data_IF_824105252658
#
_entry.id   IF_824105252658
#
_cell.length_a   1.000
_cell.length_b   1.000
_cell.length_c   1.000
_cell.angle_alpha   90.00
_cell.angle_beta   90.00
_cell.angle_gamma   90.00
#
_symmetry.space_group_name_H-M   'P 1'
#
loop_
_entity.id
_entity.type
_entity.pdbx_description
1 polymer ?
#
# COMPACT_ATOMS: atom_id res chain seq x y z
N UNK A 1 -7.75 -1.09 10.85
CA UNK A 1 -7.45 -0.95 9.75
C UNK A 1 -8.72 -1.05 8.70
N UNK A 2 -9.68 -1.81 8.79
CA UNK A 2 -11.15 -1.97 8.23
C UNK A 2 -11.90 -0.18 8.47
N UNK A 3 -12.06 0.05 9.37
CA UNK A 3 -12.55 1.54 10.01
C UNK A 3 -12.27 2.57 9.01
N UNK A 4 -10.49 2.48 9.22
CA UNK A 4 -9.49 3.65 8.47
C UNK A 4 -9.44 4.53 9.81
N UNK A 5 -8.74 5.94 9.34
CA UNK A 5 -8.29 6.83 10.05
C UNK A 5 -9.16 7.75 10.03
N UNK A 6 -10.30 8.05 9.37
CA UNK A 6 -11.17 9.01 9.29
C UNK A 6 -11.60 9.51 10.23
N UNK A 7 -12.08 10.86 11.13
CA UNK A 7 -12.44 10.60 12.29
C UNK A 7 -14.00 10.60 12.50
N UNK A 8 -15.03 11.00 11.30
CA UNK A 8 -16.15 10.83 11.07
C UNK A 8 -16.30 9.31 11.13
N UNK A 9 -15.70 8.56 10.40
CA UNK A 9 -15.49 6.97 10.22
C UNK A 9 -15.43 6.35 11.96
N UNK A 10 -14.52 6.78 12.47
CA UNK A 10 -13.68 6.61 13.38
C UNK A 10 -14.79 6.54 14.90
N UNK A 11 -15.75 7.53 14.93
CA UNK A 11 -16.55 8.09 15.81
C UNK A 11 -17.83 7.22 15.50
N UNK A 12 -18.09 7.23 14.41
CA UNK A 12 -19.21 6.52 14.15
C UNK A 12 -18.78 4.40 14.59
N UNK A 13 -18.36 4.36 14.30
CA UNK A 13 -17.92 2.96 14.92
C UNK A 13 -17.94 2.79 16.35
N UNK A 14 -16.99 3.78 17.08
CA UNK A 14 -17.10 3.77 18.38
C UNK A 14 -18.84 3.74 18.94
N UNK A 15 -19.58 4.69 18.63
CA UNK A 15 -20.83 4.76 18.68
C UNK A 15 -21.79 3.85 18.67
N UNK A 16 -21.73 3.13 17.51
CA UNK A 16 -22.62 2.28 16.95
C UNK A 16 -22.18 0.70 16.84
N UNK A 17 -20.84 0.34 16.78
CA UNK A 17 -19.90 -0.60 16.66
C UNK A 17 -21.18 -1.17 15.17
N UNK A 18 -21.31 -0.32 14.46
CA UNK A 18 -21.84 -1.16 13.07
C UNK A 18 -20.96 -0.65 11.44
N UNK A 19 -20.10 -1.78 11.18
CA UNK A 19 -19.65 -1.43 9.81
C UNK A 19 -20.36 -0.78 8.80
N UNK A 20 -21.72 -0.66 8.36
CA UNK A 20 -22.42 -0.96 7.58
C UNK A 20 -22.70 1.03 7.30
N UNK A 21 -22.83 1.31 8.58
CA UNK A 21 -22.56 3.21 8.70
C UNK A 21 -21.41 3.53 8.50
N UNK A 22 -20.10 2.94 9.14
CA UNK A 22 -19.21 3.47 8.71
C UNK A 22 -18.83 3.50 7.15
N UNK A 23 -19.62 2.35 6.55
CA UNK A 23 -19.21 2.25 5.35
C UNK A 23 -20.09 3.19 4.58
N UNK A 24 -21.45 3.73 4.70
CA UNK A 24 -21.75 5.22 4.33
C UNK A 24 -21.31 6.00 4.22
N UNK A 25 -20.60 6.42 5.34
CA UNK A 25 -19.80 7.75 5.65
C UNK A 25 -18.73 7.80 4.78
N UNK A 26 -17.70 6.23 4.43
CA UNK A 26 -16.65 6.58 3.93
C UNK A 26 -17.08 6.44 2.42
N UNK A 27 -18.05 6.10 1.87
CA UNK A 27 -18.64 6.26 0.42
C UNK A 27 -18.97 7.74 0.00
N UNK A 28 -19.55 8.27 1.16
CA UNK A 28 -19.38 10.07 1.18
C UNK A 28 -18.48 11.10 1.12
N UNK A 29 -17.43 10.14 1.79
CA UNK A 29 -16.04 10.89 1.42
C UNK A 29 -15.14 10.56 0.55
N UNK A 30 -15.61 9.30 -0.07
CA UNK A 30 -14.91 8.83 -1.69
C UNK A 30 -16.04 10.18 -2.91
N UNK A 31 -17.12 9.99 -2.33
CA UNK A 31 -17.66 11.06 -2.79
C UNK A 31 -17.11 12.19 -3.17
N UNK A 32 -17.02 13.22 -2.45
CA UNK A 32 -16.25 14.25 -1.97
C UNK A 32 -14.84 14.13 -3.06
N UNK A 33 -14.34 12.86 -2.08
CA UNK A 33 -12.65 13.24 -3.55
C UNK A 33 -13.07 13.22 -5.40
N UNK A 34 -14.39 12.43 -5.38
CA UNK A 34 -14.12 12.80 -7.01
C UNK A 34 -14.93 13.95 -7.08
N UNK A 35 -15.46 14.52 -6.79
CA UNK A 35 -15.89 15.64 -6.76
C UNK A 35 -14.82 16.68 -7.07
N UNK A 36 -13.74 17.04 -6.10
CA UNK A 36 -12.56 17.42 -5.80
C UNK A 36 -11.48 17.29 -7.16
N UNK A 37 -11.90 15.75 -7.53
CA UNK A 37 -10.86 15.56 -8.44
C UNK A 37 -11.19 16.21 -10.24
N UNK A 38 -12.89 16.17 -10.34
CA UNK A 38 -13.35 16.79 -10.95
C UNK A 38 -13.38 18.21 -11.26
N UNK A 39 -12.55 19.20 -10.37
CA UNK A 39 -12.30 20.36 -9.94
C UNK A 39 -11.08 20.67 -10.77
N UNK A 40 -9.91 19.18 -10.51
CA UNK A 40 -8.76 19.31 -11.10
C UNK A 40 -8.84 19.02 -12.27
N UNK A 41 -9.21 17.67 -12.68
CA UNK A 41 -9.14 17.49 -14.02
C UNK A 41 -10.76 17.15 -14.74
N UNK A 42 -11.63 17.93 -15.19
CA UNK A 42 -12.83 18.45 -15.99
C UNK A 42 -12.65 16.74 -16.99
N UNK A 43 -12.33 16.07 -17.13
CA UNK A 43 -11.93 14.91 -18.18
C UNK A 43 -12.34 13.37 -17.51
N UNK A 44 -11.82 13.89 -16.19
CA UNK A 44 -12.22 12.55 -15.61
C UNK A 44 -11.21 11.42 -14.97
N UNK A 45 -10.20 12.18 -15.35
CA UNK A 45 -8.78 10.93 -15.71
C UNK A 45 -8.22 10.31 -14.66
N UNK A 46 -8.12 11.47 -13.55
CA UNK A 46 -7.79 11.35 -12.19
C UNK A 46 -8.30 10.56 -11.29
N UNK A 47 -9.48 10.69 -11.71
CA UNK A 47 -10.69 9.80 -10.90
C UNK A 47 -10.60 8.43 -11.29
N UNK A 48 -10.69 7.99 -12.54
CA UNK A 48 -10.10 6.98 -13.75
C UNK A 48 -8.79 6.13 -13.07
N UNK A 49 -7.95 6.62 -12.75
CA UNK A 49 -6.56 6.43 -12.24
C UNK A 49 -7.15 6.33 -10.39
N UNK A 50 -7.58 7.63 -9.64
CA UNK A 50 -8.13 6.51 -8.34
C UNK A 50 -8.88 5.17 -8.17
N UNK A 51 -9.56 4.87 -8.88
CA UNK A 51 -10.84 4.26 -8.84
C UNK A 51 -10.28 2.58 -9.51
N UNK A 52 -8.93 2.83 -10.44
CA UNK A 52 -8.18 1.30 -10.16
C UNK A 52 -7.08 1.35 -9.43
N UNK A 53 -7.19 2.01 -8.32
CA UNK A 53 -6.20 1.52 -7.18
C UNK A 53 -6.41 0.05 -7.01
N UNK A 54 -7.23 -0.39 -6.22
CA UNK A 54 -7.65 -1.34 -6.03
C UNK A 54 -7.40 -2.77 -6.56
N UNK A 55 -7.75 -2.80 -7.95
CA UNK A 55 -7.55 -3.44 -8.91
C UNK A 55 -5.87 -3.74 -9.15
N UNK A 56 -5.17 -2.50 -9.51
CA UNK A 56 -3.72 -2.34 -9.66
C UNK A 56 -2.69 -2.83 -8.65
N UNK A 57 -3.43 -2.86 -7.47
CA UNK A 57 -2.77 -3.53 -6.28
C UNK A 57 -2.84 -5.34 -6.15
N UNK A 58 -4.74 -5.52 -6.49
CA UNK A 58 -4.75 -7.31 -6.49
C UNK A 58 -3.89 -8.03 -7.48
N UNK A 59 -3.61 -7.28 -8.60
CA UNK A 59 -2.70 -7.97 -9.51
C UNK A 59 -1.11 -8.10 -9.45
N UNK A 60 -0.67 -7.96 -8.46
CA UNK A 60 0.47 -8.41 -7.54
C UNK A 60 1.31 -7.92 -9.02
N UNK A 61 1.28 -6.94 -9.43
CA UNK A 61 2.10 -6.62 -10.21
C UNK A 61 3.06 -5.38 -9.90
N UNK A 62 4.49 -5.54 -10.48
CA UNK A 62 5.49 -4.63 -9.68
C UNK A 62 5.08 -3.43 -9.95
N UNK A 63 4.83 -2.40 -10.46
CA UNK A 63 4.42 -1.32 -10.39
C UNK A 63 2.84 -0.98 -11.14
N UNK A 64 2.32 0.28 -10.65
CA UNK A 64 1.08 0.76 -11.22
C UNK A 64 0.95 0.89 -12.90
N UNK A 65 0.10 0.17 -13.66
CA UNK A 65 -0.02 -0.57 -15.21
C UNK A 65 -0.73 1.06 -15.97
N UNK A 66 -0.44 1.75 -15.82
CA UNK A 66 -1.06 3.13 -16.52
C UNK A 66 -1.99 3.14 -17.32
N UNK A 67 -1.41 2.35 -18.49
CA UNK A 67 -1.07 2.45 -20.02
C UNK A 67 -3.02 1.03 -19.64
N UNK A 68 -2.79 0.27 -18.87
CA UNK A 68 -4.19 -0.40 -18.11
C UNK A 68 -5.18 0.36 -18.14
N UNK A 69 -5.28 1.54 -17.79
CA UNK A 69 -6.24 2.64 -16.92
C UNK A 69 -6.42 4.09 -17.90
N UNK A 70 -5.46 4.33 -18.70
CA UNK A 70 -5.43 5.76 -19.67
C UNK A 70 -4.32 5.02 -20.77
N UNK A 71 -5.37 4.44 -21.65
CA UNK A 71 -4.21 3.96 -23.09
C UNK A 71 -4.38 5.36 -24.17
N UNK A 72 -3.13 5.12 -24.37
CA UNK A 72 -2.50 6.27 -25.68
C UNK A 72 -2.61 7.87 -24.59
N UNK A 73 -2.51 7.88 -23.45
CA UNK A 73 -2.22 8.97 -23.05
C UNK A 73 -0.80 9.51 -22.90
N UNK A 74 0.00 10.36 -22.99
CA UNK A 74 1.27 11.13 -22.77
C UNK A 74 1.58 11.00 -21.30
N UNK A 75 3.12 10.24 -21.04
CA UNK A 75 3.57 10.08 -20.36
C UNK A 75 3.77 10.89 -19.18
N UNK A 76 4.12 12.57 -19.23
CA UNK A 76 4.26 13.68 -18.86
C UNK A 76 2.84 14.19 -18.47
N UNK A 77 1.69 14.15 -19.28
CA UNK A 77 0.31 14.07 -18.34
C UNK A 77 0.30 13.62 -17.43
N UNK A 78 0.62 12.21 -17.44
CA UNK A 78 -0.11 10.89 -16.82
C UNK A 78 0.83 11.78 -15.32
N UNK A 79 1.46 11.96 -15.48
CA UNK A 79 2.62 12.43 -14.40
C UNK A 79 2.25 13.64 -13.17
N UNK A 80 2.16 14.50 -14.58
CA UNK A 80 0.89 15.66 -13.76
C UNK A 80 -0.34 15.42 -13.18
N UNK A 81 -0.92 14.35 -13.62
CA UNK A 81 -2.35 13.72 -12.72
C UNK A 81 -2.13 13.46 -11.35
N UNK A 82 -0.93 12.33 -11.51
CA UNK A 82 -0.94 11.66 -10.23
C UNK A 82 -0.08 12.33 -10.01
N UNK A 83 0.95 13.55 -9.81
CA UNK A 83 1.43 14.34 -8.85
C UNK A 83 -0.03 14.95 -8.18
N UNK A 84 -0.94 15.75 -9.38
CA UNK A 84 -2.09 16.56 -8.17
C UNK A 84 -2.68 15.37 -7.18
N UNK A 85 -3.10 13.96 -7.50
CA UNK A 85 -3.49 12.87 -6.64
C UNK A 85 -2.94 13.29 -5.10
N UNK A 86 -1.43 13.22 -5.56
CA UNK A 86 -0.19 12.79 -4.25
C UNK A 86 -0.36 14.27 -3.63
N UNK A 87 -0.79 15.05 -4.24
CA UNK A 87 -0.51 16.67 -3.27
C UNK A 87 -1.60 16.71 -2.76
N UNK A 88 -2.86 16.28 -3.24
CA UNK A 88 -3.94 16.28 -2.56
C UNK A 88 -4.20 15.30 -0.89
N UNK A 89 -3.19 14.87 -1.27
CA UNK A 89 -2.96 13.37 -0.08
C UNK A 89 -4.16 12.21 0.13
N UNK A 90 -4.56 12.31 -1.46
CA UNK A 90 -6.02 11.29 -1.21
C UNK A 90 -4.99 9.84 -1.35
N UNK A 91 -3.79 10.00 -2.06
CA UNK A 91 -2.97 8.48 -2.60
C UNK A 91 -1.67 9.15 -1.88
N UNK A 92 -0.85 8.27 -1.89
CA UNK A 92 0.41 7.79 -1.32
C UNK A 92 1.49 6.94 -2.26
N UNK A 93 2.47 7.54 -3.11
CA UNK A 93 3.20 7.20 -4.28
C UNK A 93 4.54 6.36 -3.60
N UNK A 94 4.83 4.94 -3.89
CA UNK A 94 5.89 4.40 -3.64
C UNK A 94 6.51 4.32 -5.11
N UNK A 95 8.37 4.59 -4.85
CA UNK A 95 8.98 4.97 -6.24
C UNK A 95 9.82 3.09 -5.87
N UNK A 96 9.95 2.74 -7.36
CA UNK A 96 11.31 1.75 -7.39
C UNK A 96 12.06 2.60 -7.10
N UNK A 97 12.75 1.76 -5.98
CA UNK A 97 15.16 2.72 -6.43
C UNK A 97 15.36 1.24 -7.07
N UNK A 98 16.09 1.82 -8.15
CA UNK A 98 16.82 0.69 -9.19
C UNK A 98 18.40 0.46 -8.04
N UNK A 99 18.92 1.16 -6.95
CA UNK A 99 19.54 0.47 -6.60
C UNK A 99 19.14 0.77 -5.20
N UNK A 100 19.02 -0.46 -4.78
CA UNK A 100 18.77 -0.63 -3.05
C UNK A 100 19.70 -0.26 -1.84
N UNK A 101 20.17 1.14 -1.89
CA UNK A 101 21.38 1.37 -0.98
C UNK A 101 20.97 3.00 0.11
N UNK A 102 21.63 3.25 0.49
CA UNK A 102 21.55 4.53 1.36
C UNK A 102 21.26 6.21 0.30
N UNK A 103 20.17 6.51 0.52
CA UNK A 103 19.96 8.14 -0.16
C UNK A 103 18.82 7.33 -1.48
N UNK A 104 18.21 6.28 -1.18
CA UNK A 104 17.18 5.74 -1.75
C UNK A 104 16.13 6.75 -3.01
N UNK A 105 15.91 8.33 -2.28
CA UNK A 105 16.02 9.32 -3.27
C UNK A 105 16.39 9.70 -4.81
N UNK A 106 17.53 9.16 -4.63
CA UNK A 106 18.60 9.56 -5.84
C UNK A 106 18.58 8.09 -7.03
N UNK A 107 18.29 6.70 -6.05
CA UNK A 107 17.74 5.75 -6.56
C UNK A 107 16.30 5.75 -7.28
N UNK A 108 15.74 6.54 -6.90
CA UNK A 108 13.87 6.27 -7.62
C UNK A 108 14.14 6.30 -9.06
N UNK A 109 13.32 5.80 -9.36
CA UNK A 109 12.50 5.37 -10.64
C UNK A 109 11.03 6.42 -10.75
N UNK A 110 11.06 6.89 -11.79
CA UNK A 110 9.68 7.90 -11.70
C UNK A 110 8.65 7.06 -12.56
N UNK A 111 9.19 6.27 -13.37
CA UNK A 111 8.20 5.76 -14.33
C UNK A 111 7.85 4.30 -13.54
N UNK A 112 8.14 4.01 -12.90
CA UNK A 112 7.73 2.61 -12.20
C UNK A 112 7.69 3.15 -10.17
N UNK A 113 6.38 2.70 -10.27
CA UNK A 113 6.19 3.44 -8.90
C UNK A 113 4.35 2.44 -8.74
N UNK A 114 4.32 2.19 -7.66
CA UNK A 114 2.40 1.54 -6.45
C UNK A 114 2.30 3.09 -6.25
N UNK A 115 0.82 2.97 -6.46
CA UNK A 115 -0.04 3.88 -5.68
C UNK A 115 -1.10 3.16 -4.53
N UNK A 116 -1.00 3.56 -3.41
CA UNK A 116 -2.01 3.55 -1.93
C UNK A 116 -2.59 4.36 -1.43
N UNK A 117 -4.40 4.12 -1.11
CA UNK A 117 -4.46 5.46 -0.80
C UNK A 117 -4.18 5.44 0.98
N UNK A 118 -4.47 6.97 0.98
CA UNK A 118 -3.99 7.72 1.86
C UNK A 118 -4.73 6.90 3.11
N UNK A 119 -5.86 6.37 3.11
CA UNK A 119 -6.14 5.78 4.23
C UNK A 119 -6.85 4.17 3.44
N UNK A 120 -6.56 3.29 4.23
CA UNK A 120 -6.94 1.77 4.20
C UNK A 120 -8.37 1.67 4.30
N UNK A 121 -8.80 2.01 5.49
CA UNK A 121 -10.51 2.32 5.42
C UNK A 121 -11.49 2.66 4.28
N UNK A 122 -10.39 3.78 3.44
CA UNK A 122 -11.46 3.89 2.68
C UNK A 122 -10.90 2.98 1.07
N UNK A 123 -9.88 2.76 0.83
CA UNK A 123 -9.45 1.07 0.28
C UNK A 123 -10.32 0.08 0.32
N UNK A 124 -11.01 -0.08 1.91
CA UNK A 124 -12.00 -1.25 2.09
C UNK A 124 -13.18 -0.89 1.30
N UNK A 125 -13.55 0.24 1.31
CA UNK A 125 -14.95 0.70 0.64
C UNK A 125 -14.46 0.45 -1.03
N UNK A 126 -13.87 1.00 -1.36
CA UNK A 126 -13.43 1.22 -2.97
C UNK A 126 -13.00 -0.30 -3.61
N UNK A 127 -13.09 -1.09 -2.73
CA UNK A 127 -13.05 -2.86 -3.21
C UNK A 127 -14.28 -3.03 -3.73
N UNK A 128 -15.25 -2.35 -3.08
CA UNK A 128 -16.50 -2.78 -3.14
C UNK A 128 -17.62 -1.43 -3.64
N UNK A 129 -17.05 -1.04 -4.28
CA UNK A 129 -17.66 0.39 -4.63
C UNK A 129 -18.61 0.04 -5.81
N UNK A 130 -19.02 -1.00 -6.68
CA UNK A 130 -19.93 -1.73 -7.30
C UNK A 130 -21.07 -2.14 -6.50
N UNK A 131 -21.39 -2.36 -5.14
CA UNK A 131 -22.21 -1.99 -4.04
C UNK A 131 -22.66 -1.00 -4.00
N UNK A 132 -23.82 -0.89 -3.43
CA UNK A 132 -25.06 -0.01 -2.39
C UNK A 132 -24.45 0.72 -1.27
N UNK A 133 -23.79 -0.35 -0.74
CA UNK A 133 -23.45 -0.94 0.36
C UNK A 133 -22.52 -1.82 0.55
N UNK A 134 -21.60 -1.98 1.66
CA UNK A 134 -20.88 -3.01 1.80
C UNK A 134 -21.79 -3.53 3.68
N UNK A 135 -22.21 -4.94 3.41
CA UNK A 135 -22.89 -5.30 4.57
C UNK A 135 -21.42 -5.56 6.16
N UNK A 136 -22.23 -5.54 7.35
CA UNK A 136 -21.35 -6.22 8.17
C UNK A 136 -20.58 -7.15 7.94
N UNK A 137 -21.43 -8.22 7.45
CA UNK A 137 -20.70 -9.93 6.99
C UNK A 137 -19.67 -9.67 5.91
N UNK A 138 -19.63 -8.98 5.51
CA UNK A 138 -18.59 -8.74 4.30
C UNK A 138 -17.17 -7.87 5.40
N UNK A 139 -17.76 -7.61 5.97
CA UNK A 139 -16.57 -7.00 6.81
C UNK A 139 -15.88 -7.92 7.95
N UNK A 140 -17.03 -8.81 8.56
CA UNK A 140 -16.41 -9.91 9.37
C UNK A 140 -15.90 -10.94 8.84
N UNK A 141 -16.31 -11.28 7.79
CA UNK A 141 -15.82 -12.42 6.47
C UNK A 141 -13.96 -11.77 6.21
N UNK A 142 -13.80 -10.57 6.18
CA UNK A 142 -12.52 -9.73 5.89
C UNK A 142 -11.48 -9.99 7.38
N UNK A 143 -12.14 -9.63 8.52
CA UNK A 143 -11.43 -9.95 9.52
C UNK A 143 -10.90 -11.14 10.24
N UNK A 144 -11.76 -11.79 9.23
CA UNK A 144 -12.17 -13.58 9.76
C UNK A 144 -11.13 -14.36 8.79
N UNK A 145 -10.68 -13.61 7.45
CA UNK A 145 -9.82 -14.48 6.49
C UNK A 145 -10.82 -15.16 5.88
N UNK A 146 -12.23 -15.36 5.56
CA UNK A 146 -13.43 -16.58 5.48
C UNK A 146 -13.42 -15.76 3.86
N UNK A 147 -13.41 -14.70 3.47
CA UNK A 147 -13.77 -13.86 2.02
C UNK A 147 -13.20 -14.96 1.02
N UNK A 148 -12.17 -15.03 1.11
CA UNK A 148 -11.53 -16.23 -0.03
C UNK A 148 -10.42 -15.41 -1.29
N UNK A 149 -11.08 -13.93 -0.56
CA UNK A 149 -9.88 -12.66 -1.40
C UNK A 149 -8.92 -12.80 -0.44
N UNK A 150 -7.57 -12.44 -1.66
CA UNK A 150 -6.07 -12.20 -1.30
C UNK A 150 -6.12 -10.63 -0.70
N UNK A 151 -6.02 -10.75 0.76
CA UNK A 151 -6.03 -9.29 0.94
C UNK A 151 -4.75 -9.06 1.21
N UNK A 152 -3.90 -9.32 0.80
CA UNK A 152 -2.02 -9.10 1.04
C UNK A 152 -2.07 -7.60 0.65
N UNK A 153 -2.68 -6.78 -0.71
CA UNK A 153 -2.30 -5.94 -0.65
C UNK A 153 -2.93 -4.68 0.39
N UNK A 154 -4.72 -5.22 0.79
CA UNK A 154 -4.62 -4.05 2.32
C UNK A 154 -3.58 -4.40 2.92
N UNK A 155 -3.06 -4.93 3.54
CA UNK A 155 -2.21 -4.83 4.75
C UNK A 155 -0.83 -4.05 3.97
N UNK A 156 -0.23 -4.61 2.55
CA UNK A 156 0.91 -3.54 2.13
C UNK A 156 -0.07 -1.99 1.93
N UNK A 157 -1.30 -1.53 2.14
CA UNK A 157 -1.66 -0.14 2.08
C UNK A 157 -1.98 0.31 3.38
N UNK A 158 -2.15 -0.67 4.71
CA UNK A 158 -2.09 0.15 5.91
C UNK A 158 -0.65 0.42 6.13
N UNK A 159 0.14 -0.69 5.99
CA UNK A 159 2.10 -0.27 5.89
C UNK A 159 2.36 0.98 5.76
N UNK A 160 1.66 1.17 4.13
CA UNK A 160 2.16 2.29 3.54
C UNK A 160 1.65 3.83 4.56
N UNK A 161 0.67 3.35 4.19
CA UNK A 161 -0.11 4.44 5.04
C UNK A 161 0.55 5.12 6.60
N UNK A 162 0.88 3.73 7.14
CA UNK A 162 2.04 4.18 8.59
C UNK A 162 3.18 4.79 8.70
N UNK A 163 3.93 4.18 7.50
CA UNK A 163 5.10 4.48 7.29
C UNK A 163 5.38 6.21 6.55
N UNK A 164 4.22 6.30 6.20
CA UNK A 164 4.09 7.87 5.23
C UNK A 164 3.77 8.66 6.48
N UNK A 165 2.54 8.34 7.34
CA UNK A 165 2.00 9.35 8.63
C UNK A 165 3.58 9.28 9.55
N UNK A 166 4.11 8.35 9.34
CA UNK A 166 5.58 8.99 10.38
C UNK A 166 6.95 9.60 9.51
N UNK A 167 6.92 10.32 8.48
CA UNK A 167 7.24 10.86 7.86
C UNK A 167 8.51 10.30 6.67
N UNK A 168 7.93 9.26 6.59
CA UNK A 168 8.67 8.11 5.33
C UNK A 168 8.17 8.27 3.93
N UNK A 169 9.37 8.91 3.45
CA UNK A 169 9.08 8.51 2.23
C UNK A 169 9.29 7.28 0.79
N UNK A 170 8.36 6.79 0.42
CA UNK A 170 7.83 5.14 0.20
C UNK A 170 9.04 4.96 -0.91
N UNK A 171 9.72 4.10 -0.68
CA UNK A 171 10.53 3.07 -1.67
C UNK A 171 10.25 1.27 -1.71
N UNK A 172 10.08 0.82 -2.79
CA UNK A 172 10.19 -0.69 -3.08
C UNK A 172 11.62 -0.65 -3.60
N UNK A 173 11.64 -2.81 -3.94
CA UNK A 173 12.53 -2.81 -4.90
C UNK A 173 12.57 -3.98 -5.64
N UNK A 174 12.63 -4.25 -6.66
CA UNK A 174 12.23 -5.73 -7.71
C UNK A 174 13.65 -5.85 -8.26
N UNK A 175 13.72 -7.34 -8.07
CA UNK A 175 15.49 -8.13 -8.53
C UNK A 175 15.03 -8.83 -8.98
N UNK A 176 15.67 -9.42 -9.86
CA UNK A 176 16.02 -10.80 -10.34
C UNK A 176 16.05 -12.42 -9.42
N UNK A 177 14.87 -12.87 -9.59
CA UNK A 177 15.05 -14.58 -8.94
C UNK A 177 16.09 -15.28 -9.94
N UNK A 178 17.53 -15.59 -9.86
CA UNK A 178 18.27 -16.13 -11.22
C UNK A 178 17.97 -17.50 -11.02
N UNK A 179 17.07 -18.16 -10.28
CA UNK A 179 16.80 -19.90 -10.17
C UNK A 179 15.76 -19.81 -11.13
N UNK A 180 14.88 -18.88 -10.52
CA UNK A 180 13.11 -19.05 -11.12
C UNK A 180 12.89 -18.02 -12.41
N UNK A 181 13.55 -17.36 -12.87
CA UNK A 181 13.25 -16.23 -13.69
C UNK A 181 12.18 -15.23 -13.37
N UNK A 182 11.40 -15.39 -12.33
CA UNK A 182 10.55 -14.63 -11.35
C UNK A 182 11.56 -13.42 -11.06
N UNK A 183 10.64 -12.09 -10.95
CA UNK A 183 11.15 -11.27 -9.69
C UNK A 183 10.29 -11.21 -8.66
N UNK A 184 11.41 -11.50 -7.85
CA UNK A 184 11.33 -11.26 -6.29
C UNK A 184 11.15 -9.39 -5.81
N UNK A 185 10.29 -9.11 -5.18
CA UNK A 185 10.02 -7.55 -4.58
C UNK A 185 10.57 -7.28 -2.74
N UNK A 186 10.73 -6.60 -2.63
CA UNK A 186 10.83 -6.20 -1.23
C UNK A 186 10.06 -4.43 -1.18
N UNK A 187 8.89 -5.29 -0.04
CA UNK A 187 7.55 -4.10 -0.62
C UNK A 187 7.87 -2.77 -0.12
N UNK A 188 8.42 -2.55 0.81
CA UNK A 188 8.92 -1.17 1.16
C UNK A 188 10.68 -1.61 1.74
N UNK A 189 11.39 -0.47 1.68
CA UNK A 189 12.91 -0.07 1.76
C UNK A 189 12.89 1.52 3.12
N UNK A 190 13.17 1.49 3.94
CA UNK A 190 13.56 2.56 4.80
C UNK A 190 15.68 2.69 4.91
N UNK A 191 15.52 3.99 4.80
CA UNK A 191 17.05 4.50 5.06
C UNK A 191 17.17 4.76 6.30
N UNK A 192 17.84 3.75 6.95
CA UNK A 192 18.00 4.04 8.23
C UNK A 192 19.82 4.01 8.93
N UNK A 193 20.71 5.33 9.23
CA UNK A 193 21.67 6.03 10.02
C UNK A 193 22.22 5.70 8.14
N UNK A 194 23.49 5.02 8.20
CA UNK A 194 23.99 4.87 7.00
C UNK A 194 23.43 3.36 6.10
N UNK A 195 22.33 2.91 6.43
CA UNK A 195 22.14 1.43 6.01
C UNK A 195 20.52 1.59 5.36
N UNK A 196 20.13 0.64 4.95
CA UNK A 196 18.77 0.31 4.54
C UNK A 196 17.99 -0.58 5.35
N UNK A 197 16.81 -0.38 5.38
CA UNK A 197 16.25 -1.59 5.97
C UNK A 197 14.97 -2.50 5.68
N UNK A 198 14.84 -3.37 4.85
CA UNK A 198 13.95 -4.16 3.82
C UNK A 198 12.81 -4.47 4.86
N UNK A 199 11.48 -4.11 4.50
CA UNK A 199 10.51 -4.01 5.15
C UNK A 199 9.64 -5.22 3.91
N UNK A 200 9.04 -6.56 4.31
CA UNK A 200 8.15 -7.60 3.96
C UNK A 200 7.08 -7.91 4.36
N UNK A 201 6.04 -7.61 3.43
CA UNK A 201 4.46 -7.18 4.11
C UNK A 201 3.64 -8.78 4.26
N UNK A 202 3.21 -9.43 5.16
CA UNK A 202 2.42 -10.88 5.28
C UNK A 202 0.81 -10.69 5.49
N UNK A 203 0.26 -10.89 4.99
CA UNK A 203 -1.46 -11.38 5.11
C UNK A 203 -0.98 -13.00 5.63
N UNK A 204 -0.66 -13.65 4.99
CA UNK A 204 -0.42 -15.35 5.58
C UNK A 204 0.97 -15.19 4.63
N UNK A 205 1.08 -17.09 4.91
CA UNK A 205 2.35 -17.47 4.83
C UNK A 205 3.38 -17.13 5.19
N UNK A 206 3.44 -16.62 6.32
CA UNK A 206 4.57 -15.94 6.97
C UNK A 206 5.82 -16.93 7.21
N UNK A 207 5.75 -18.24 7.25
CA UNK A 207 6.96 -19.16 7.35
C UNK A 207 7.59 -19.32 6.47
N UNK A 208 7.64 -18.48 5.19
CA UNK A 208 8.90 -18.59 4.23
C UNK A 208 8.57 -17.18 3.38
N UNK A 209 9.99 -16.64 3.80
CA UNK A 209 10.54 -15.30 3.78
C UNK A 209 11.33 -15.25 2.21
N UNK A 210 11.08 -15.88 1.31
CA UNK A 210 12.32 -15.80 0.10
C UNK A 210 12.91 -14.66 -0.60
N UNK A 211 12.06 -13.84 -0.34
CA UNK A 211 12.14 -12.56 -0.98
C UNK A 211 13.40 -11.90 -0.31
N UNK A 212 12.87 -11.97 1.11
CA UNK A 212 13.71 -10.70 2.05
C UNK A 212 15.37 -11.64 2.32
N UNK A 213 15.11 -13.23 2.02
CA UNK A 213 16.33 -13.56 2.42
C UNK A 213 17.28 -13.48 1.31
N UNK A 214 16.61 -13.91 -0.28
CA UNK A 214 17.01 -13.64 -1.31
C UNK A 214 17.89 -12.27 -1.48
N UNK A 215 17.20 -10.85 -0.92
CA UNK A 215 17.61 -9.84 -0.60
C UNK A 215 18.63 -9.52 0.53
N UNK A 216 18.83 -10.26 1.34
CA UNK A 216 19.61 -10.33 2.49
C UNK A 216 21.10 -11.02 1.87
N UNK A 217 21.12 -12.09 1.18
CA UNK A 217 22.00 -12.30 0.37
C UNK A 217 22.56 -11.67 -0.34
N UNK A 218 21.98 -11.15 -1.27
CA UNK A 218 22.66 -10.44 -2.28
C UNK A 218 23.20 -8.83 -1.88
N UNK A 219 22.46 -8.39 -0.71
CA UNK A 219 22.76 -7.28 -0.19
C UNK A 219 23.50 -6.89 1.20
N UNK A 220 23.77 -7.74 1.72
CA UNK A 220 24.09 -8.22 3.36
C UNK A 220 24.59 -6.56 3.87
N UNK A 221 25.74 -6.46 3.42
CA UNK A 221 26.59 -5.01 3.56
C UNK A 221 26.23 -3.80 3.98
N UNK A 222 24.47 -3.71 3.05
CA UNK A 222 23.37 -2.81 3.02
C UNK A 222 22.58 -2.47 4.02
N UNK A 223 22.37 -3.79 4.41
CA UNK A 223 21.46 -3.86 5.36
C UNK A 223 21.73 -3.68 7.06
N UNK A 224 20.99 -2.78 7.62
CA UNK A 224 20.98 -2.41 8.71
C UNK A 224 20.04 -3.75 9.88
N UNK A 225 18.72 -3.57 9.60
CA UNK A 225 17.74 -4.41 10.52
C UNK A 225 16.94 -5.01 8.96
N UNK A 226 16.30 -6.12 9.74
CA UNK A 226 15.37 -6.72 8.32
C UNK A 226 14.04 -6.99 9.17
N UNK A 227 12.82 -6.70 8.63
CA UNK A 227 11.72 -6.55 9.28
C UNK A 227 10.35 -7.32 8.33
N UNK A 228 9.29 -8.32 8.83
CA UNK A 228 8.70 -8.97 8.23
C UNK A 228 7.18 -8.37 9.17
N UNK A 229 6.23 -7.53 8.23
CA UNK A 229 4.90 -7.20 9.01
C UNK A 229 4.19 -7.72 8.71
N UNK A 230 3.33 -8.49 9.86
CA UNK A 230 2.83 -9.67 9.66
C UNK A 230 1.66 -9.34 10.60
N UNK A 231 0.64 -11.08 10.40
CA UNK A 231 -0.57 -10.73 11.55
C UNK A 231 -0.88 -11.60 12.87
N UNK A 232 0.66 -11.57 13.34
CA UNK A 232 0.57 -12.58 14.63
C UNK A 232 1.70 -11.50 15.73
N UNK A 233 1.86 -12.34 16.67
CA UNK A 233 2.38 -11.74 17.39
C UNK A 233 3.97 -11.24 17.64
N UNK A 234 4.65 -10.63 17.97
CA UNK A 234 6.21 -10.03 17.77
C UNK A 234 6.56 -11.35 17.90
N UNK A 235 7.43 -11.50 16.99
CA UNK A 235 8.97 -12.55 17.29
C UNK A 235 10.34 -12.45 16.17
N UNK A 236 11.09 -13.01 16.64
CA UNK A 236 12.39 -12.64 16.11
C UNK A 236 12.51 -14.39 15.41
N UNK A 237 12.81 -14.24 14.56
CA UNK A 237 13.20 -15.78 13.55
C UNK A 237 14.70 -15.11 12.60
N UNK A 238 15.78 -15.73 13.44
CA UNK A 238 17.18 -15.88 13.14
C UNK A 238 17.35 -13.96 13.46
N UNK A 239 17.49 -13.26 12.32
CA UNK A 239 18.26 -11.86 12.17
C UNK A 239 16.73 -10.81 11.84
N UNK A 240 15.54 -11.96 11.25
CA UNK A 240 14.42 -11.03 10.92
C UNK A 240 13.68 -10.67 12.00
N UNK A 241 13.25 -9.49 12.55
CA UNK A 241 12.45 -8.92 12.93
C UNK A 241 10.69 -9.15 12.66
N UNK A 242 10.20 -9.92 13.06
CA UNK A 242 8.64 -9.85 12.76
C UNK A 242 7.66 -9.13 13.81
N UNK A 243 7.16 -8.55 13.35
CA UNK A 243 6.17 -7.52 13.54
C UNK A 243 4.61 -7.47 13.11
N UNK A 244 3.50 -7.59 14.20
CA UNK A 244 2.35 -6.74 14.10
C UNK A 244 2.30 -5.69 13.52
N UNK A 245 1.40 -5.97 12.89
CA UNK A 245 1.17 -3.89 11.87
C UNK A 245 0.38 -3.61 12.88
N UNK A 246 0.03 -3.75 13.53
CA UNK A 246 -0.39 -2.52 15.02
C UNK A 246 0.75 -1.77 15.88
N UNK A 247 2.16 -2.98 16.03
CA UNK A 247 3.38 -2.23 16.27
C UNK A 247 4.07 -1.27 15.28
N UNK A 248 3.95 -1.35 14.13
CA UNK A 248 4.39 -0.92 12.89
C UNK A 248 4.79 0.74 13.42
N UNK A 249 3.69 1.81 13.83
CA UNK A 249 4.07 3.03 14.61
C UNK A 249 5.33 2.82 15.24
N UNK A 250 4.91 2.02 16.23
CA UNK A 250 6.05 2.51 17.12
C UNK A 250 7.86 1.80 16.80
N UNK A 251 7.92 1.54 15.65
CA UNK A 251 9.15 1.26 14.96
C UNK A 251 10.11 2.16 15.20
N UNK A 252 11.41 2.46 15.58
CA UNK A 252 12.44 3.71 15.65
C UNK A 252 13.07 3.98 14.72
#
# INVERSE_FOLDING_TARGET
MLVGGMPQAVESYIETNNFRKVDEIKRDILKLYEDDFRKIDTSGRISMLFDAIPAQLNTNASRYQVSGVLSGERADTVLELISDMVDSRTVQIAYQANDPNVGLANAKDLRRFKLFLADTGLLATLIFKDKDFTENIIYEKLLSDKLGVDLGYVYENIVAQILSAKGHALYYHTFLNEKSKHNYEIDFLLSKKNKICPIEVKSSGYNTHKALDAFSEKFSERILEKYLVYTKDLKKDGDILMLPVYLLPFMK
#
